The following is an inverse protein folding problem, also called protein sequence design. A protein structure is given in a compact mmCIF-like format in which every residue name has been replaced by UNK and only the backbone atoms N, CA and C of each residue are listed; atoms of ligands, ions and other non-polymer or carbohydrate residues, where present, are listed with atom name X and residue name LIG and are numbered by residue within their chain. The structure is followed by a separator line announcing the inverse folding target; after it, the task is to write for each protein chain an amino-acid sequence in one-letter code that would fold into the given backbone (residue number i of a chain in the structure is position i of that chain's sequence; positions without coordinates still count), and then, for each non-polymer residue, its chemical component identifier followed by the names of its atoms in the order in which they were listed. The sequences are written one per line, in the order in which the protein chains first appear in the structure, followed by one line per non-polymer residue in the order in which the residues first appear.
data_IF_426523741673
#
_entry.id   IF_426523741673
#
_cell.length_a   1.000
_cell.length_b   1.000
_cell.length_c   1.000
_cell.angle_alpha   90.00
_cell.angle_beta   90.00
_cell.angle_gamma   90.00
#
_symmetry.space_group_name_H-M   'P 1'
#
loop_
_entity.id
_entity.type
_entity.pdbx_description
1 polymer ?
#
# COMPACT_ATOMS: atom_id res chain seq x y z
N UNK A 1 -2.67 -22.51 17.44
CA UNK A 1 -1.85 -21.90 18.75
C UNK A 1 -0.36 -21.34 17.87
N UNK A 2 -0.78 -20.38 17.36
CA UNK A 2 0.85 -19.86 16.65
C UNK A 2 1.28 -18.93 17.44
N UNK A 3 2.18 -18.59 18.07
CA UNK A 3 2.66 -17.59 18.88
C UNK A 3 2.68 -15.85 17.72
N UNK A 4 2.38 -15.21 19.19
CA UNK A 4 2.93 -13.77 18.10
C UNK A 4 4.53 -13.81 17.52
N UNK A 5 4.78 -13.87 16.24
CA UNK A 5 5.96 -13.70 15.87
C UNK A 5 6.17 -12.00 16.44
N UNK A 6 6.86 -11.83 17.11
CA UNK A 6 7.60 -10.24 16.99
C UNK A 6 8.24 -10.40 16.06
N UNK A 7 7.70 -9.57 14.36
CA UNK A 7 8.52 -9.65 13.68
C UNK A 7 9.52 -8.27 13.99
N UNK A 8 10.60 -8.29 13.84
CA UNK A 8 11.61 -7.37 14.36
C UNK A 8 12.01 -6.84 12.61
N UNK A 9 11.12 -5.69 12.45
CA UNK A 9 11.76 -4.50 11.16
C UNK A 9 12.65 -4.04 11.45
N UNK A 10 13.58 -4.18 9.90
CA UNK A 10 14.84 -3.61 9.91
C UNK A 10 14.74 -2.52 9.22
N UNK A 11 14.52 -1.24 10.30
CA UNK A 11 14.36 0.00 9.52
C UNK A 11 15.40 0.94 8.97
N UNK A 12 16.68 0.46 8.90
CA UNK A 12 17.96 1.43 8.29
C UNK A 12 17.95 0.67 6.65
N UNK A 13 17.15 -0.66 6.71
CA UNK A 13 16.94 -1.14 5.34
C UNK A 13 15.84 -0.21 4.74
N UNK A 14 14.81 0.28 5.57
CA UNK A 14 13.42 0.05 4.92
C UNK A 14 13.84 2.33 4.38
N UNK A 15 14.65 2.51 5.39
CA UNK A 15 15.15 3.92 4.82
C UNK A 15 15.88 3.92 3.40
N UNK A 16 16.45 3.14 3.07
CA UNK A 16 16.63 3.06 1.44
C UNK A 16 15.78 2.77 0.81
N UNK A 17 14.48 2.53 0.87
CA UNK A 17 13.29 2.32 -0.23
C UNK A 17 12.36 3.63 -0.11
N UNK A 18 12.14 4.00 -1.55
CA UNK A 18 11.13 4.61 -1.94
C UNK A 18 9.72 3.94 -2.38
N UNK A 19 9.06 4.38 -1.97
CA UNK A 19 7.68 4.17 -1.98
C UNK A 19 6.93 4.54 -2.65
N UNK A 20 6.19 3.71 -3.73
CA UNK A 20 4.96 4.54 -4.47
C UNK A 20 3.85 4.18 -4.49
N UNK A 21 2.42 4.77 -3.80
CA UNK A 21 1.47 4.18 -3.25
C UNK A 21 1.15 4.57 -4.85
N UNK A 22 -0.18 3.67 -5.08
CA UNK A 22 -0.89 3.72 -6.18
C UNK A 22 -2.38 3.53 -6.00
N UNK A 23 -2.85 4.54 -6.35
CA UNK A 23 -4.05 4.27 -5.62
C UNK A 23 -5.15 4.54 -6.48
N UNK A 24 -6.00 3.43 -7.40
CA UNK A 24 -6.93 4.00 -8.23
C UNK A 24 -8.45 4.32 -7.23
N UNK A 25 -8.63 5.64 -7.65
CA UNK A 25 -9.71 6.39 -6.90
C UNK A 25 -11.01 6.44 -7.83
N UNK A 26 -12.02 5.64 -8.29
CA UNK A 26 -12.72 5.25 -9.16
C UNK A 26 -13.93 6.47 -8.88
N UNK A 27 -13.96 7.34 -9.83
CA UNK A 27 -14.87 8.24 -9.37
C UNK A 27 -14.73 9.31 -8.74
N UNK A 28 -13.25 9.27 -8.15
CA UNK A 28 -12.54 10.28 -7.17
C UNK A 28 -12.83 9.86 -5.79
N UNK A 29 -14.09 8.57 -5.21
CA UNK A 29 -13.65 8.25 -4.03
C UNK A 29 -12.64 8.15 -3.23
N UNK A 30 -12.75 7.85 -1.97
CA UNK A 30 -11.86 7.33 -1.25
C UNK A 30 -12.55 7.28 0.13
N UNK A 31 -12.62 6.14 0.69
CA UNK A 31 -13.20 5.88 1.78
C UNK A 31 -12.38 6.72 3.00
N UNK A 32 -13.30 6.55 4.29
CA UNK A 32 -12.64 6.97 5.34
C UNK A 32 -11.71 5.95 5.95
N UNK A 33 -11.85 4.65 5.98
CA UNK A 33 -11.02 3.92 6.40
C UNK A 33 -10.00 3.88 6.01
N UNK A 34 -9.77 3.88 4.28
CA UNK A 34 -8.31 4.31 3.28
C UNK A 34 -7.75 5.36 3.75
N UNK A 35 -8.71 6.54 3.87
CA UNK A 35 -7.52 7.67 4.54
C UNK A 35 -7.15 7.77 5.81
N UNK A 36 -7.96 7.42 6.73
CA UNK A 36 -7.45 7.08 7.87
C UNK A 36 -6.17 5.92 8.16
N UNK A 37 -5.79 5.35 7.40
CA UNK A 37 -4.91 3.67 6.75
C UNK A 37 -3.26 5.15 6.35
N UNK A 38 -4.12 5.97 5.70
CA UNK A 38 -2.74 6.72 5.13
C UNK A 38 -2.36 7.79 6.06
N UNK A 39 -3.04 8.61 6.83
CA UNK A 39 -2.66 8.95 7.99
C UNK A 39 -1.88 8.47 8.85
N UNK A 40 -2.43 7.63 9.36
CA UNK A 40 -1.35 6.77 10.22
C UNK A 40 -0.16 6.42 9.55
N UNK A 41 -0.25 5.96 8.35
CA UNK A 41 1.01 5.90 7.65
C UNK A 41 1.79 7.15 7.57
N UNK A 42 1.13 8.30 7.14
CA UNK A 42 1.96 9.24 6.85
C UNK A 42 2.81 9.80 7.88
N UNK A 43 2.09 9.95 9.67
CA UNK A 43 3.10 10.06 10.42
C UNK A 43 3.71 8.65 10.71
N UNK A 44 3.61 7.42 10.77
CA UNK A 44 4.93 6.35 11.28
C UNK A 44 5.82 6.40 10.13
N UNK A 45 5.84 6.83 8.98
CA UNK A 45 6.81 6.64 8.18
C UNK A 45 7.10 8.09 8.30
N UNK A 46 6.90 9.33 8.57
CA UNK A 46 7.95 10.15 9.06
C UNK A 46 8.49 10.12 10.28
N UNK A 47 8.08 9.48 10.97
CA UNK A 47 8.43 9.21 12.52
C UNK A 47 9.83 8.26 12.22
N UNK A 48 9.95 7.13 11.68
CA UNK A 48 10.76 6.24 10.80
C UNK A 48 11.40 6.72 10.05
N UNK A 49 11.30 8.13 8.77
CA UNK A 49 12.34 8.36 8.37
C UNK A 49 12.14 8.02 6.59
N UNK A 50 11.39 7.42 6.55
CA UNK A 50 10.89 6.63 5.34
C UNK A 50 10.90 7.57 4.03
N UNK A 51 11.00 7.16 2.45
CA UNK A 51 10.82 8.03 2.02
C UNK A 51 9.40 7.07 1.21
N UNK A 52 8.19 8.15 0.59
CA UNK A 52 7.18 7.86 0.08
C UNK A 52 6.56 8.65 -0.58
N UNK A 53 5.72 8.45 -1.61
CA UNK A 53 4.59 9.16 -2.55
C UNK A 53 3.13 8.39 -2.81
N UNK A 54 2.61 9.43 -2.69
CA UNK A 54 1.12 9.14 -3.49
C UNK A 54 0.69 9.35 -4.60
N UNK A 55 0.31 8.49 -5.56
CA UNK A 55 -0.13 8.32 -7.15
C UNK A 55 -1.55 8.14 -7.19
N UNK A 56 -2.55 8.90 -6.99
CA UNK A 56 -4.36 8.64 -7.27
C UNK A 56 -4.34 8.63 -8.71
N UNK A 57 -5.31 7.57 -9.01
CA UNK A 57 -5.94 8.21 -10.68
C UNK A 57 -7.75 8.02 -10.76
N UNK A 58 -7.79 9.32 -11.09
CA UNK A 58 -9.45 9.66 -11.35
C UNK A 58 -9.90 9.20 -12.69
N UNK A 59 -10.99 9.07 -12.45
CA UNK A 59 -11.85 8.88 -14.05
C UNK A 59 -11.60 7.51 -14.92
N UNK A 60 -11.23 6.61 -14.17
CA UNK A 60 -10.29 5.51 -15.06
C UNK A 60 -12.04 4.34 -15.42
N UNK A 61 -12.59 4.03 -16.05
CA UNK A 61 -13.59 3.25 -16.39
C UNK A 61 -13.22 1.86 -16.40
N UNK A 62 -11.75 1.71 -16.39
CA UNK A 62 -11.68 0.20 -16.62
C UNK A 62 -10.43 -0.21 -15.49
N UNK A 63 -10.39 -0.70 -14.46
CA UNK A 63 -9.55 -0.67 -13.06
C UNK A 63 -8.15 -1.41 -14.10
N UNK A 64 -8.65 -2.26 -14.80
CA UNK A 64 -7.47 -2.79 -15.73
C UNK A 64 -6.25 -1.18 -16.40
N UNK A 65 -6.76 -0.96 -16.84
CA UNK A 65 -6.22 0.82 -17.20
C UNK A 65 -5.67 1.56 -16.50
N UNK A 66 -6.73 1.58 -14.84
CA UNK A 66 -6.11 2.61 -14.25
C UNK A 66 -4.83 2.02 -13.45
N UNK A 67 -4.61 0.32 -13.53
CA UNK A 67 -3.81 0.30 -12.52
C UNK A 67 -2.15 0.20 -13.37
N UNK A 68 -2.44 -0.07 -14.99
CA UNK A 68 -1.57 0.19 -15.80
C UNK A 68 -1.05 1.60 -16.03
N UNK A 69 -1.62 2.70 -16.14
CA UNK A 69 -1.15 3.72 -15.93
C UNK A 69 -0.12 3.81 -14.71
N UNK A 70 -0.60 3.78 -13.64
CA UNK A 70 -0.52 3.84 -12.45
C UNK A 70 0.83 3.31 -12.26
N UNK A 71 0.97 1.91 -12.61
CA UNK A 71 2.38 1.29 -12.77
C UNK A 71 3.06 1.83 -13.97
N UNK A 72 3.01 2.64 -14.98
CA UNK A 72 3.53 3.38 -15.77
C UNK A 72 4.02 4.78 -15.34
N UNK A 73 3.49 5.26 -14.10
CA UNK A 73 3.78 6.57 -13.59
C UNK A 73 4.68 6.32 -12.75
N UNK A 74 5.14 4.89 -11.92
CA UNK A 74 6.09 4.07 -11.10
C UNK A 74 6.87 4.08 -12.08
N UNK A 75 6.77 3.84 -12.90
CA UNK A 75 8.46 3.18 -14.00
C UNK A 75 9.07 4.60 -14.20
N UNK A 76 8.11 5.67 -14.73
CA UNK A 76 8.75 7.21 -14.81
C UNK A 76 9.42 7.52 -13.51
N UNK A 77 9.55 7.45 -12.58
CA UNK A 77 9.95 7.84 -11.19
C UNK A 77 11.50 6.60 -11.10
N UNK A 78 12.40 7.14 -11.58
CA UNK A 78 13.84 6.00 -11.58
C UNK A 78 14.45 6.03 -10.20
N UNK A 79 14.19 6.44 -9.23
CA UNK A 79 14.22 6.24 -8.02
C UNK A 79 13.78 5.30 -7.38
N UNK A 80 12.42 5.36 -7.75
CA UNK A 80 11.57 4.70 -7.03
C UNK A 80 11.65 3.11 -6.68
N UNK A 81 11.89 2.66 -5.41
CA UNK A 81 11.68 0.53 -5.61
C UNK A 81 10.54 0.10 -5.26
N UNK A 82 9.67 0.58 -4.90
CA UNK A 82 8.58 -0.29 -4.05
C UNK A 82 6.98 0.18 -5.03
N UNK A 83 6.70 -0.28 -5.87
CA UNK A 83 5.08 0.04 -6.46
C UNK A 83 4.32 -0.82 -5.19
N UNK A 84 3.57 -0.35 -4.47
CA UNK A 84 2.34 -0.52 -3.15
C UNK A 84 1.12 0.06 -4.10
N UNK A 85 0.20 -1.00 -4.45
CA UNK A 85 -0.78 -0.86 -4.67
C UNK A 85 -2.16 -1.23 -3.78
N UNK A 86 -3.10 -0.27 -3.66
CA UNK A 86 -4.07 -0.35 -2.69
C UNK A 86 -5.72 0.12 -2.70
N UNK A 87 -6.59 -0.39 -3.35
CA UNK A 87 -7.71 -0.25 -2.96
C UNK A 87 -8.70 1.47 -2.53
N UNK A 88 -9.24 2.32 -2.93
CA UNK A 88 -9.43 3.75 -2.06
C UNK A 88 -10.74 3.25 -1.34
N UNK A 89 -11.15 1.66 -1.32
CA UNK A 89 -12.11 1.09 -0.20
C UNK A 89 -11.13 0.03 0.97
N UNK A 90 -10.12 0.21 0.71
CA UNK A 90 -9.39 -0.89 1.91
C UNK A 90 -8.44 0.29 2.74
N UNK A 91 -8.84 -0.07 3.85
CA UNK A 91 -8.02 0.24 4.82
C UNK A 91 -6.98 -0.33 6.09
N UNK A 92 -5.95 0.19 6.39
CA UNK A 92 -4.96 -0.73 6.06
C UNK A 92 -3.91 0.13 7.49
N UNK A 93 -3.19 -0.79 8.59
CA UNK A 93 -2.22 -0.41 9.31
C UNK A 93 -1.33 0.15 8.92
N UNK A 94 -0.09 1.00 9.43
CA UNK A 94 1.32 1.14 9.01
C UNK A 94 2.21 -0.34 9.63
N UNK A 95 1.81 -1.07 10.15
CA UNK A 95 2.28 -2.37 10.68
C UNK A 95 2.29 -3.45 9.04
N UNK A 96 0.89 -3.38 8.33
CA UNK A 96 0.69 -4.10 7.28
C UNK A 96 2.14 -3.86 6.52
N UNK A 97 2.13 -2.57 6.36
CA UNK A 97 3.18 -2.33 5.05
C UNK A 97 4.35 -2.55 5.49
N UNK A 98 5.05 -2.26 6.80
CA UNK A 98 6.52 -2.52 7.40
C UNK A 98 6.43 -3.91 7.19
N UNK A 99 6.05 -4.65 8.00
CA UNK A 99 5.88 -6.34 7.62
C UNK A 99 6.07 -6.48 5.91
N UNK A 100 5.11 -5.77 5.55
CA UNK A 100 5.52 -6.07 3.74
C UNK A 100 6.46 -5.72 3.38
N UNK A 101 7.33 -4.84 3.66
CA UNK A 101 8.58 -4.13 3.25
C UNK A 101 9.55 -5.12 3.85
N UNK A 102 9.70 -5.51 5.05
CA UNK A 102 10.50 -6.26 5.54
C UNK A 102 10.53 -7.50 4.90
N UNK A 103 9.81 -8.10 4.10
CA UNK A 103 9.65 -9.64 3.94
C UNK A 103 11.06 -9.63 2.66
N UNK A 104 11.22 -8.66 1.80
CA UNK A 104 12.39 -8.84 0.75
C UNK A 104 12.08 -9.90 0.00
N UNK A 105 11.01 -9.90 -0.63
CA UNK A 105 10.39 -10.59 -1.85
C UNK A 105 9.79 -9.84 -2.86
N UNK A 106 10.05 -10.42 -4.20
CA UNK A 106 9.70 -9.98 -5.07
C UNK A 106 7.94 -9.16 -5.65
N UNK A 107 7.15 -9.97 -4.92
CA UNK A 107 5.83 -9.31 -4.93
C UNK A 107 5.44 -10.52 -3.73
N UNK A 108 4.14 -9.17 -3.16
CA UNK A 108 3.74 -9.53 -1.81
C UNK A 108 2.39 -8.95 -1.98
N UNK A 109 1.30 -10.35 -1.42
CA UNK A 109 -0.17 -10.32 -1.44
C UNK A 109 -0.61 -9.68 0.07
N UNK A 110 -1.38 -8.64 0.11
CA UNK A 110 -1.80 -8.62 1.49
C UNK A 110 -3.17 -9.36 1.12
N UNK A 111 -3.96 -9.62 2.46
CA UNK A 111 -5.54 -10.42 2.86
C UNK A 111 -6.21 -9.12 2.71
N UNK A 112 -7.56 -9.20 2.15
CA UNK A 112 -8.65 -8.18 2.94
C UNK A 112 -10.24 -9.17 2.62
N UNK A 113 -11.05 -8.71 3.42
CA UNK A 113 -12.43 -9.58 3.51
C UNK A 113 -12.57 -9.12 2.14
N UNK A 114 -13.39 -10.49 1.58
CA UNK A 114 -14.40 -10.00 0.35
C UNK A 114 -16.04 -9.47 0.53
N UNK A 115 -16.09 -8.73 -0.55
CA UNK A 115 -17.52 -8.37 -0.01
C UNK A 115 -18.51 -9.24 -0.24
N UNK A 116 -18.68 -10.25 0.88
CA UNK A 116 -19.68 -11.44 0.69
C UNK A 116 -20.08 -12.20 2.49
N UNK A 117 -20.64 -12.79 2.48
CA UNK A 117 -21.38 -13.93 3.49
C UNK A 117 -21.42 -15.30 2.86
N UNK A 118 -21.06 -16.33 3.85
CA UNK A 118 -20.02 -16.29 4.91
C UNK A 118 -18.46 -15.28 4.64
N UNK A 119 -18.28 -14.44 5.62
CA UNK A 119 -16.89 -13.51 4.89
C UNK A 119 -15.71 -14.43 4.29
N UNK A 120 -15.28 -14.50 3.31
CA UNK A 120 -14.29 -15.22 2.94
C UNK A 120 -13.03 -13.80 2.38
N UNK A 121 -11.66 -14.27 2.43
CA UNK A 121 -10.63 -14.06 2.86
C UNK A 121 -10.12 -13.70 1.06
N UNK A 122 -9.53 -13.02 0.38
CA UNK A 122 -8.96 -12.86 -1.03
C UNK A 122 -7.50 -12.61 -0.62
#
# INVERSE_FOLDING_TARGET
MVWPMEVEVDIDRLRTYKIIFCLPCYGGMLNETCFLGFMKWAQTANELGLTWHVKTLVNESLISRGRNTLASMFLLESDATHLFFVDSDIGFEPWNVLVALNHNVDVIGGLYPMKGLPIKWA
#
